data_IF_483757928153
#
_entry.id   IF_483757928153
#
_cell.length_a   1.000
_cell.length_b   1.000
_cell.length_c   1.000
_cell.angle_alpha   90.00
_cell.angle_beta   90.00
_cell.angle_gamma   90.00
#
_symmetry.space_group_name_H-M   'P 1'
#
loop_
_entity.id
_entity.type
_entity.pdbx_description
1 polymer ?
#
# COMPACT_ATOMS: atom_id res chain seq x y z
N UNK A 1 14.91 9.73 -32.06
CA UNK A 1 13.52 9.04 -31.28
C UNK A 1 12.56 8.85 -31.96
N UNK A 2 12.05 10.05 -32.78
CA UNK A 2 10.90 10.10 -33.62
C UNK A 2 10.69 8.59 -34.64
N UNK A 3 11.86 7.96 -34.73
CA UNK A 3 11.55 7.33 -35.76
C UNK A 3 11.37 6.02 -35.44
N UNK A 4 10.69 5.52 -34.77
CA UNK A 4 10.29 3.80 -34.01
C UNK A 4 8.53 3.99 -33.41
N UNK A 5 8.24 5.54 -33.33
CA UNK A 5 6.79 5.79 -33.02
C UNK A 5 6.52 7.13 -33.84
N UNK A 6 6.97 6.91 -34.83
CA UNK A 6 6.22 8.55 -35.61
C UNK A 6 4.59 8.90 -35.28
N UNK A 7 4.83 10.22 -34.51
CA UNK A 7 3.61 10.78 -34.18
C UNK A 7 3.21 11.12 -35.58
N UNK A 8 1.83 10.26 -36.32
CA UNK A 8 1.81 10.14 -37.51
C UNK A 8 1.70 12.03 -37.94
N UNK A 9 3.09 12.01 -38.57
CA UNK A 9 3.21 13.76 -38.52
C UNK A 9 2.32 14.18 -39.50
N UNK A 10 1.57 13.75 -40.35
CA UNK A 10 0.32 14.15 -41.30
C UNK A 10 -0.61 14.58 -40.41
N UNK A 11 -0.88 13.27 -39.69
CA UNK A 11 -2.54 13.37 -39.02
C UNK A 11 -2.06 14.64 -37.70
N UNK A 12 -1.25 14.96 -37.16
CA UNK A 12 -0.77 16.25 -36.14
C UNK A 12 -0.93 17.56 -36.84
N UNK A 13 -0.18 17.14 -37.94
CA UNK A 13 -0.04 18.66 -38.72
C UNK A 13 -0.95 19.02 -39.39
N UNK A 14 -2.07 18.01 -39.81
CA UNK A 14 -3.29 18.41 -40.52
C UNK A 14 -4.58 19.19 -39.56
N UNK A 15 -4.32 18.23 -37.76
CA UNK A 15 -5.07 18.68 -37.06
C UNK A 15 -4.22 19.78 -36.78
N UNK A 16 -3.17 20.13 -36.59
CA UNK A 16 -2.71 21.78 -36.24
C UNK A 16 -3.13 22.91 -37.43
N UNK A 17 -3.26 22.79 -38.67
CA UNK A 17 -3.60 23.04 -40.16
C UNK A 17 -5.45 23.68 -39.65
N UNK A 18 -5.86 22.57 -39.35
CA UNK A 18 -7.71 22.83 -39.35
C UNK A 18 -7.48 24.29 -38.06
N UNK A 19 -7.23 23.64 -36.84
CA UNK A 19 -7.05 24.64 -36.01
C UNK A 19 -6.58 25.69 -36.13
N UNK A 20 -5.25 25.86 -36.67
CA UNK A 20 -4.84 27.13 -37.02
C UNK A 20 -6.24 27.90 -38.02
N UNK A 21 -6.17 27.42 -39.19
CA UNK A 21 -7.32 27.79 -39.94
C UNK A 21 -8.47 28.68 -39.68
N UNK A 22 -8.78 27.46 -38.62
CA UNK A 22 -10.32 27.36 -38.26
C UNK A 22 -10.65 28.44 -37.43
N UNK A 23 -9.72 29.01 -36.67
CA UNK A 23 -9.86 29.80 -35.27
C UNK A 23 -8.78 31.50 -35.23
N UNK A 24 -7.61 31.06 -36.23
CA UNK A 24 -6.81 32.16 -36.08
C UNK A 24 -6.27 32.68 -37.58
N UNK A 25 -6.77 32.39 -38.55
CA UNK A 25 -6.44 32.73 -40.08
C UNK A 25 -5.18 33.19 -40.69
N UNK A 26 -4.42 31.67 -39.93
CA UNK A 26 -3.03 31.78 -40.48
C UNK A 26 -2.90 31.13 -41.90
N UNK A 27 -1.44 31.49 -42.16
CA UNK A 27 -1.12 31.15 -43.18
C UNK A 27 -0.71 29.81 -43.35
N UNK A 28 -0.70 28.77 -44.32
CA UNK A 28 -0.18 27.63 -44.33
C UNK A 28 1.40 27.47 -44.53
N UNK A 29 2.09 28.68 -44.60
CA UNK A 29 3.45 28.77 -44.30
C UNK A 29 3.72 28.92 -42.80
N UNK A 30 3.21 29.86 -42.21
CA UNK A 30 3.64 30.25 -40.95
C UNK A 30 3.11 28.81 -40.06
N UNK A 31 2.12 28.08 -40.17
CA UNK A 31 1.52 26.95 -39.83
C UNK A 31 2.71 25.90 -40.55
N UNK A 32 3.39 25.71 -40.97
CA UNK A 32 4.44 25.07 -41.19
C UNK A 32 5.84 25.47 -40.43
N UNK A 33 6.23 26.49 -40.25
CA UNK A 33 7.20 26.59 -39.18
C UNK A 33 6.46 26.55 -37.98
N UNK A 34 5.67 26.95 -37.24
CA UNK A 34 5.14 26.83 -36.12
C UNK A 34 5.04 25.07 -35.49
N UNK A 35 5.06 24.74 -36.80
CA UNK A 35 4.69 22.58 -36.40
C UNK A 35 6.29 22.64 -35.91
N UNK A 36 7.40 22.69 -37.09
CA UNK A 36 8.57 23.16 -37.10
C UNK A 36 9.23 23.07 -35.71
N UNK A 37 9.18 24.24 -35.08
CA UNK A 37 9.44 24.55 -33.59
C UNK A 37 8.90 24.32 -32.93
N UNK A 38 7.60 23.20 -33.19
CA UNK A 38 6.83 22.32 -31.99
C UNK A 38 7.27 21.18 -32.02
N UNK A 39 7.59 20.78 -33.27
CA UNK A 39 8.31 19.39 -32.89
C UNK A 39 9.89 19.37 -32.29
N UNK A 40 10.58 20.66 -32.69
CA UNK A 40 11.95 21.24 -31.64
C UNK A 40 11.79 21.29 -30.40
N UNK A 41 10.45 21.40 -29.69
CA UNK A 41 10.32 21.46 -28.30
C UNK A 41 10.01 20.89 -28.00
N UNK A 42 9.03 19.71 -28.64
CA UNK A 42 8.78 18.17 -27.80
C UNK A 42 9.87 17.32 -27.97
N UNK A 43 10.86 17.29 -29.01
CA UNK A 43 12.54 16.11 -28.67
C UNK A 43 12.97 17.22 -27.76
N UNK A 44 12.72 18.52 -27.48
CA UNK A 44 14.21 19.08 -26.36
C UNK A 44 13.96 19.01 -25.11
N UNK A 45 12.06 18.53 -24.80
CA UNK A 45 11.92 18.36 -23.27
C UNK A 45 11.39 17.01 -23.28
N UNK A 46 11.98 15.72 -23.89
CA UNK A 46 11.75 14.28 -23.84
C UNK A 46 10.20 14.35 -24.02
N UNK A 47 9.48 14.79 -24.95
CA UNK A 47 8.02 14.68 -24.83
C UNK A 47 7.54 13.43 -26.38
N UNK A 48 6.80 12.42 -25.81
CA UNK A 48 6.06 11.50 -26.26
C UNK A 48 4.94 11.65 -26.54
N UNK A 49 4.31 10.88 -27.27
CA UNK A 49 2.78 10.24 -27.55
C UNK A 49 2.53 9.15 -27.05
N UNK A 50 1.65 8.99 -26.11
CA UNK A 50 0.88 7.58 -25.85
C UNK A 50 1.11 6.69 -27.21
N UNK A 51 1.44 5.75 -27.32
CA UNK A 51 0.83 4.44 -28.38
C UNK A 51 -0.23 4.64 -28.38
N UNK A 52 -1.16 4.15 -26.74
CA UNK A 52 -2.66 3.96 -26.93
C UNK A 52 -3.74 5.12 -26.70
N UNK A 53 -4.04 6.22 -26.00
CA UNK A 53 -4.81 7.69 -26.13
C UNK A 53 -4.19 8.37 -27.25
N UNK A 54 -2.85 8.53 -27.71
CA UNK A 54 -2.63 9.69 -28.46
C UNK A 54 -2.08 10.59 -27.26
N UNK A 55 -2.14 11.00 -25.71
CA UNK A 55 -1.77 12.01 -24.91
C UNK A 55 -0.30 12.18 -25.43
N UNK A 56 0.58 13.47 -25.26
CA UNK A 56 1.59 13.96 -24.94
C UNK A 56 2.00 14.02 -23.42
N UNK A 57 3.32 13.38 -23.11
CA UNK A 57 3.58 13.55 -22.07
C UNK A 57 5.27 13.58 -22.08
N UNK A 58 5.65 13.83 -20.76
CA UNK A 58 7.22 14.17 -20.70
C UNK A 58 7.66 12.79 -20.16
N UNK A 59 8.22 11.91 -20.95
CA UNK A 59 9.35 10.39 -20.89
C UNK A 59 9.95 10.71 -19.21
N UNK A 60 10.47 11.48 -19.26
CA UNK A 60 11.14 11.92 -17.92
C UNK A 60 11.01 12.12 -16.55
N UNK A 61 9.55 11.96 -16.79
CA UNK A 61 9.05 12.12 -15.41
C UNK A 61 7.45 11.44 -15.51
N UNK A 62 7.23 10.71 -16.45
CA UNK A 62 5.96 9.85 -16.41
C UNK A 62 5.69 9.08 -17.59
N UNK A 63 5.37 7.73 -17.40
CA UNK A 63 5.11 6.79 -18.57
C UNK A 63 6.65 5.59 -18.63
N UNK A 64 6.24 4.79 -19.58
CA UNK A 64 7.13 3.72 -19.44
C UNK A 64 7.29 3.25 -21.48
N UNK A 65 8.68 3.00 -21.26
CA UNK A 65 8.45 2.50 -22.34
C UNK A 65 8.94 0.52 -22.46
N UNK A 66 8.10 0.01 -23.52
CA UNK A 66 8.38 -1.38 -23.32
C UNK A 66 9.02 -2.09 -24.75
N UNK A 67 10.42 -0.58 -24.92
CA UNK A 67 10.85 -1.37 -26.19
C UNK A 67 10.57 -0.91 -27.16
N UNK A 68 8.93 -1.22 -27.65
CA UNK A 68 8.78 -0.70 -29.59
C UNK A 68 7.93 1.07 -28.98
N UNK A 69 7.20 0.74 -27.73
CA UNK A 69 6.15 1.94 -27.46
C UNK A 69 6.16 2.76 -26.44
N UNK A 70 5.74 3.92 -26.19
CA UNK A 70 5.75 4.72 -25.51
C UNK A 70 3.94 5.08 -24.63
N UNK A 71 3.89 5.06 -23.50
CA UNK A 71 2.75 4.68 -22.89
C UNK A 71 2.44 5.95 -22.02
N UNK A 72 2.01 6.46 -21.58
CA UNK A 72 1.33 7.52 -20.11
C UNK A 72 1.19 6.66 -19.26
N UNK A 73 1.24 6.73 -17.98
CA UNK A 73 1.12 6.01 -16.90
C UNK A 73 -0.60 5.91 -16.82
N UNK A 74 -1.69 6.19 -17.25
CA UNK A 74 -2.94 5.85 -17.47
C UNK A 74 -2.87 4.60 -18.37
N UNK A 75 -2.18 4.53 -19.44
CA UNK A 75 -2.03 3.53 -20.41
C UNK A 75 -1.05 2.39 -20.82
N UNK A 76 -0.38 2.77 -19.92
CA UNK A 76 0.49 1.60 -20.00
C UNK A 76 -0.19 0.29 -19.93
N UNK A 77 0.42 -1.00 -20.82
CA UNK A 77 0.65 -2.14 -20.35
C UNK A 77 0.60 -2.83 -18.92
N UNK A 78 -0.87 -2.52 -18.47
CA UNK A 78 -0.77 -3.45 -17.09
C UNK A 78 -0.16 -4.85 -17.35
N UNK A 79 0.84 -5.24 -15.86
CA UNK A 79 1.66 -6.37 -15.88
C UNK A 79 0.30 -7.29 -15.91
N UNK A 80 0.38 -8.28 -16.28
CA UNK A 80 -0.58 -9.51 -16.06
C UNK A 80 -0.74 -10.22 -14.49
N UNK A 81 0.42 -9.77 -13.53
CA UNK A 81 -0.31 -10.51 -12.10
C UNK A 81 0.12 -8.51 -11.58
N UNK A 82 0.63 -7.27 -11.45
CA UNK A 82 0.39 -6.61 -11.02
C UNK A 82 -0.26 -5.57 -11.47
N UNK A 83 -1.48 -5.13 -10.87
CA UNK A 83 -2.49 -4.31 -10.86
C UNK A 83 -2.12 -2.61 -10.96
N UNK A 84 -2.73 -1.85 -11.57
CA UNK A 84 -2.48 -0.56 -11.59
C UNK A 84 -3.34 -0.30 -10.20
N UNK A 85 -2.53 0.81 -9.14
CA UNK A 85 -2.92 1.24 -8.18
C UNK A 85 -4.44 1.78 -8.39
N UNK A 86 -5.03 1.28 -7.17
CA UNK A 86 -6.72 0.95 -7.01
C UNK A 86 -7.27 0.34 -8.42
N UNK A 87 -6.65 -0.24 -9.48
CA UNK A 87 -7.20 -0.82 -10.06
C UNK A 87 -7.01 -2.40 -9.90
N UNK A 88 -8.24 -2.76 -8.64
CA UNK A 88 -8.22 -4.01 -8.17
C UNK A 88 -9.75 -3.93 -7.40
N UNK A 89 -9.85 -5.53 -6.80
CA UNK A 89 -11.17 -5.75 -6.43
C UNK A 89 -11.13 -6.10 -5.22
N UNK A 90 -11.30 -5.70 -4.00
CA UNK A 90 -11.05 -6.74 -2.49
C UNK A 90 -12.62 -7.65 -2.47
N UNK A 91 -12.19 -8.89 -2.57
CA UNK A 91 -13.44 -10.10 -2.29
C UNK A 91 -13.94 -10.05 -0.77
N UNK A 92 -14.91 -10.19 -0.38
CA UNK A 92 -15.64 -10.23 0.95
C UNK A 92 -16.32 -11.68 1.03
N UNK A 93 -15.90 -12.56 0.96
CA UNK A 93 -16.62 -14.15 0.94
C UNK A 93 -17.05 -14.30 2.41
N UNK A 94 -16.59 -13.32 3.70
CA UNK A 94 -16.63 -13.52 4.99
C UNK A 94 -18.10 -14.10 5.51
N UNK A 95 -18.23 -14.79 6.38
CA UNK A 95 -19.65 -15.68 6.95
C UNK A 95 -19.80 -14.73 8.49
N UNK A 96 -19.04 -14.28 8.86
CA UNK A 96 -18.71 -13.33 9.85
C UNK A 96 -18.52 -11.80 10.13
N UNK A 97 -18.82 -11.28 11.23
CA UNK A 97 -18.32 -9.65 11.35
C UNK A 97 -17.25 -9.59 11.93
N UNK A 98 -16.34 -11.15 12.59
CA UNK A 98 -15.41 -10.56 12.56
C UNK A 98 -14.15 -11.16 11.80
N UNK A 99 -13.58 -10.09 10.75
CA UNK A 99 -13.08 -9.91 9.67
C UNK A 99 -11.54 -9.21 9.66
N UNK A 100 -10.42 -9.70 8.93
CA UNK A 100 -9.50 -8.89 8.49
C UNK A 100 -9.16 -8.95 7.33
N UNK A 101 -7.99 -8.21 6.80
CA UNK A 101 -7.40 -8.02 5.65
C UNK A 101 -6.03 -7.11 5.65
N UNK A 102 -5.02 -7.20 4.83
CA UNK A 102 -3.60 -6.64 5.34
C UNK A 102 -3.39 -6.25 3.63
N UNK A 103 -2.77 -5.31 3.39
CA UNK A 103 -1.30 -4.73 2.43
C UNK A 103 -0.26 -4.48 3.37
N UNK A 104 0.59 -5.66 2.43
CA UNK A 104 2.06 -5.42 2.64
C UNK A 104 3.00 -5.09 1.55
N UNK A 105 3.49 -3.80 2.06
CA UNK A 105 4.24 -3.34 0.88
C UNK A 105 5.78 -3.91 1.40
N UNK A 106 6.40 -4.09 -0.26
CA UNK A 106 7.91 -4.61 -0.82
C UNK A 106 8.28 -4.11 -1.58
N UNK A 107 9.23 -3.96 -1.28
CA UNK A 107 10.60 -3.46 -2.41
C UNK A 107 11.29 -4.24 -2.64
N UNK A 108 11.73 -4.51 -4.08
CA UNK A 108 12.47 -5.59 -4.73
C UNK A 108 13.98 -4.95 -5.13
N UNK A 109 14.94 -5.55 -5.43
CA UNK A 109 16.73 -4.63 -5.94
C UNK A 109 15.83 -4.08 -7.63
N UNK A 110 14.80 -4.83 -7.97
CA UNK A 110 14.48 -3.96 -9.63
C UNK A 110 13.26 -4.69 -10.02
N UNK A 111 12.56 -4.08 -10.63
CA UNK A 111 11.39 -4.05 -11.62
C UNK A 111 11.07 -5.65 -11.99
N UNK A 112 12.05 -6.31 -12.68
CA UNK A 112 11.98 -7.54 -12.98
C UNK A 112 12.19 -8.62 -11.58
N UNK A 113 13.00 -8.20 -10.85
CA UNK A 113 12.60 -9.65 -9.76
C UNK A 113 11.23 -9.15 -8.85
N UNK A 114 10.79 -8.04 -9.40
CA UNK A 114 9.10 -7.82 -8.83
C UNK A 114 8.24 -8.71 -9.31
N UNK A 115 8.37 -7.99 -10.32
CA UNK A 115 7.24 -8.99 -11.39
C UNK A 115 7.28 -10.71 -11.91
N UNK A 116 8.88 -11.05 -11.51
CA UNK A 116 8.92 -12.53 -11.70
C UNK A 116 8.55 -12.57 -10.29
N UNK A 117 8.49 -12.26 -9.27
CA UNK A 117 7.69 -12.94 -7.94
C UNK A 117 6.20 -12.90 -8.02
N UNK A 118 5.78 -11.65 -8.58
CA UNK A 118 4.36 -11.49 -9.15
C UNK A 118 3.93 -12.69 -9.47
N UNK A 119 4.72 -13.08 -10.62
CA UNK A 119 4.07 -14.33 -11.47
C UNK A 119 4.48 -15.47 -10.66
N UNK A 120 5.39 -15.36 -9.76
CA UNK A 120 5.43 -16.84 -8.83
C UNK A 120 4.24 -16.93 -8.02
N UNK A 121 4.14 -15.86 -7.36
CA UNK A 121 2.76 -15.94 -6.15
C UNK A 121 1.40 -16.11 -6.87
N UNK A 122 1.32 -15.69 -7.85
CA UNK A 122 0.22 -15.91 -8.89
C UNK A 122 0.24 -17.12 -9.52
N UNK A 123 1.14 -17.74 -9.44
CA UNK A 123 0.82 -19.42 -10.33
C UNK A 123 1.03 -19.87 -8.77
N UNK A 124 1.41 -20.25 -8.02
CA UNK A 124 1.32 -21.00 -6.76
C UNK A 124 0.02 -20.43 -5.47
N UNK A 125 -0.13 -19.43 -5.24
CA UNK A 125 -1.31 -18.67 -4.60
C UNK A 125 -2.65 -18.58 -4.93
N UNK A 126 -2.44 -18.60 -6.64
CA UNK A 126 -3.76 -17.91 -7.35
C UNK A 126 -4.51 -16.19 -6.88
N UNK A 127 -5.39 -15.86 -6.80
CA UNK A 127 -5.77 -15.40 -6.57
C UNK A 127 -5.99 -14.82 -4.71
N UNK A 128 -5.73 -15.70 -4.66
CA UNK A 128 -5.18 -15.15 -2.57
C UNK A 128 -4.94 -13.66 -2.50
N UNK A 129 -3.87 -13.53 -3.04
CA UNK A 129 -3.44 -12.21 -3.13
C UNK A 129 -3.17 -11.17 -4.04
N UNK A 130 -3.90 -10.33 -4.07
CA UNK A 130 -3.73 -9.21 -4.91
C UNK A 130 -2.04 -8.83 -5.24
N UNK A 131 -1.60 -8.48 -6.08
CA UNK A 131 -0.32 -7.76 -6.41
C UNK A 131 -0.68 -6.26 -7.11
N UNK A 132 -0.22 -5.39 -6.57
CA UNK A 132 -0.66 -3.85 -7.02
C UNK A 132 0.33 -2.94 -6.92
N UNK A 133 0.67 -2.11 -7.86
CA UNK A 133 1.83 -0.69 -7.97
C UNK A 133 1.26 -0.14 -6.37
N UNK A 134 2.14 0.51 -5.94
CA UNK A 134 2.03 1.29 -5.08
C UNK A 134 3.38 2.70 -5.25
N UNK A 135 2.60 4.03 -5.62
CA UNK A 135 3.78 5.16 -5.73
C UNK A 135 4.73 5.75 -5.01
N UNK A 136 4.44 4.86 -3.50
CA UNK A 136 5.43 5.12 -2.59
C UNK A 136 6.57 4.08 -2.53
N UNK A 137 6.99 3.25 -3.42
CA UNK A 137 7.51 2.10 -3.52
C UNK A 137 7.93 2.60 -4.79
N UNK A 138 10.06 2.26 -4.88
CA UNK A 138 10.67 2.74 -6.02
C UNK A 138 10.67 1.55 -6.91
N UNK A 139 10.77 0.07 -6.89
CA UNK A 139 10.28 -0.95 -7.76
C UNK A 139 9.89 -2.08 -6.37
N UNK A 140 8.41 -1.68 -6.00
CA UNK A 140 7.93 -2.80 -4.93
C UNK A 140 6.67 -2.81 -5.27
N UNK A 141 6.07 -3.96 -4.83
CA UNK A 141 4.41 -4.42 -4.88
C UNK A 141 4.08 -4.35 -3.33
N UNK A 142 2.52 -4.15 -3.48
CA UNK A 142 1.97 -4.07 -2.44
C UNK A 142 1.31 -5.60 -2.39
N UNK A 143 1.08 -6.29 -1.30
CA UNK A 143 0.57 -7.57 -1.26
C UNK A 143 -0.46 -7.49 -0.57
N UNK A 144 -2.00 -7.65 -1.27
CA UNK A 144 -3.37 -7.22 -0.78
C UNK A 144 -4.26 -8.69 -0.65
N UNK A 145 -4.67 -9.03 0.66
CA UNK A 145 -5.09 -9.97 0.79
C UNK A 145 -6.71 -9.88 0.95
N UNK A 146 -7.51 -10.54 0.22
CA UNK A 146 -9.13 -10.51 0.09
C UNK A 146 -9.51 -10.08 1.77
N UNK A 147 -10.94 -10.38 2.28
CA UNK A 147 -11.40 -10.41 3.44
C UNK A 147 -11.18 -11.82 4.25
N UNK A 148 -10.75 -12.03 4.99
CA UNK A 148 -10.69 -13.52 5.84
C UNK A 148 -11.35 -13.11 6.81
N UNK A 149 -11.80 -14.58 7.57
CA UNK A 149 -12.45 -14.30 8.60
C UNK A 149 -11.55 -14.57 9.67
N UNK A 150 -11.59 -14.06 11.11
CA UNK A 150 -10.70 -14.23 11.92
C UNK A 150 -10.31 -15.47 12.70
N UNK A 151 -11.16 -16.25 12.23
CA UNK A 151 -11.51 -17.65 12.77
C UNK A 151 -10.42 -18.49 12.12
N UNK A 152 -10.22 -17.88 10.67
CA UNK A 152 -9.39 -18.45 9.64
C UNK A 152 -7.97 -18.47 9.94
N UNK A 153 -7.50 -17.61 10.33
CA UNK A 153 -6.20 -16.85 11.07
C UNK A 153 -5.27 -18.24 10.92
N UNK A 154 -5.16 -19.39 11.19
CA UNK A 154 -4.27 -20.29 11.09
C UNK A 154 -4.19 -21.01 9.54
N UNK A 155 -5.09 -20.81 8.72
CA UNK A 155 -5.22 -21.66 7.31
C UNK A 155 -4.48 -19.68 6.31
N UNK A 156 -4.47 -18.62 7.00
CA UNK A 156 -4.33 -17.52 6.22
C UNK A 156 -2.74 -17.33 6.60
N UNK A 157 -2.18 -18.21 8.25
CA UNK A 157 -0.81 -18.27 7.97
C UNK A 157 -0.12 -19.40 7.37
N UNK A 158 -0.61 -20.16 6.77
CA UNK A 158 0.22 -20.66 5.90
C UNK A 158 0.22 -20.19 4.54
N UNK A 159 -0.42 -19.53 4.08
CA UNK A 159 -0.53 -18.89 2.77
C UNK A 159 0.13 -17.48 3.18
N UNK A 160 0.55 -17.24 4.00
CA UNK A 160 1.22 -15.71 4.32
C UNK A 160 2.58 -16.72 4.55
N UNK A 161 2.53 -17.16 4.98
CA UNK A 161 4.27 -18.12 5.17
C UNK A 161 4.76 -18.51 3.36
N UNK A 162 4.45 -18.78 2.76
CA UNK A 162 4.16 -19.56 1.37
C UNK A 162 4.53 -18.25 0.97
N UNK A 163 3.91 -17.02 0.76
CA UNK A 163 3.62 -15.79 0.25
C UNK A 163 5.36 -15.09 0.64
N UNK A 164 5.60 -14.98 1.59
CA UNK A 164 7.26 -14.26 2.08
C UNK A 164 8.17 -15.23 2.05
N UNK A 165 7.82 -16.80 2.02
CA UNK A 165 9.06 -17.44 1.42
C UNK A 165 9.41 -17.18 -0.15
N UNK A 166 8.68 -16.69 -0.99
CA UNK A 166 8.44 -16.54 -2.30
C UNK A 166 9.10 -14.85 -2.35
N UNK A 167 8.49 -13.90 -1.63
CA UNK A 167 9.01 -13.16 -1.73
C UNK A 167 10.70 -13.03 -1.32
N UNK A 168 11.36 -13.54 -0.47
CA UNK A 168 12.37 -14.03 0.53
C UNK A 168 13.27 -14.45 -0.95
N UNK A 169 12.64 -15.20 -1.83
CA UNK A 169 13.41 -16.10 -2.68
C UNK A 169 13.87 -15.05 -4.25
N UNK A 170 13.13 -13.75 -4.23
CA UNK A 170 13.66 -12.85 -5.04
C UNK A 170 13.51 -11.56 -4.20
N UNK A 171 14.49 -11.79 -3.62
CA UNK A 171 15.09 -10.95 -2.70
C UNK A 171 14.25 -9.73 -1.91
N UNK A 172 12.76 -9.73 -1.87
CA UNK A 172 12.10 -8.81 -1.88
C UNK A 172 12.69 -8.05 0.09
N UNK A 173 12.51 -6.84 0.59
CA UNK A 173 12.69 -6.16 1.40
C UNK A 173 11.88 -5.62 1.90
N UNK A 174 11.63 -5.05 3.15
CA UNK A 174 10.51 -4.61 4.16
C UNK A 174 11.39 -3.51 4.84
N UNK A 175 11.57 -4.04 6.31
CA UNK A 175 11.67 -3.16 7.32
C UNK A 175 12.72 -2.35 7.13
N UNK A 176 14.07 -2.36 6.26
CA UNK A 176 14.79 -1.84 6.10
C UNK A 176 14.84 -0.14 4.46
N UNK A 177 13.12 -0.69 3.86
CA UNK A 177 13.12 0.41 3.31
C UNK A 177 12.36 1.46 4.33
N UNK A 178 12.73 3.14 3.43
CA UNK A 178 11.61 3.38 4.36
C UNK A 178 10.61 4.02 4.42
N UNK A 179 9.99 3.29 2.82
CA UNK A 179 8.81 3.60 2.22
C UNK A 179 7.61 2.58 2.82
N UNK A 180 8.31 1.30 3.70
CA UNK A 180 7.30 0.37 3.23
C UNK A 180 6.90 -0.08 4.37
N UNK A 181 5.33 -0.10 4.29
CA UNK A 181 4.40 -0.14 5.50
C UNK A 181 3.68 -1.61 6.01
N UNK A 182 3.10 -1.77 6.89
CA UNK A 182 1.54 -2.99 6.69
C UNK A 182 0.66 -2.43 7.28
N UNK A 183 -0.35 -2.51 6.47
CA UNK A 183 -1.64 -2.07 6.62
C UNK A 183 -2.60 -3.36 7.26
N UNK A 184 -3.24 -3.18 8.73
CA UNK A 184 -4.32 -4.06 9.20
C UNK A 184 -5.76 -3.52 8.92
N UNK A 185 -6.59 -3.89 8.17
CA UNK A 185 -7.99 -3.66 8.17
C UNK A 185 -8.93 -4.34 9.03
N UNK A 186 -9.52 -3.97 9.94
CA UNK A 186 -10.78 -5.01 10.70
C UNK A 186 -11.79 -4.57 10.24
N UNK A 187 -12.44 -5.31 10.25
CA UNK A 187 -14.19 -5.02 9.80
C UNK A 187 -14.95 -3.92 10.82
N UNK A 188 -15.68 -3.30 10.36
CA UNK A 188 -16.36 -2.76 11.41
C UNK A 188 -17.52 -3.52 11.75
N UNK A 189 -18.17 -3.39 13.30
CA UNK A 189 -19.25 -3.60 13.64
C UNK A 189 -20.19 -2.84 14.14
N UNK A 190 -21.09 -3.17 14.10
CA UNK A 190 -22.46 -2.06 14.03
C UNK A 190 -22.61 -1.66 15.27
N UNK A 191 -22.76 -0.30 15.50
CA UNK A 191 -22.44 0.31 16.87
C UNK A 191 -21.29 0.74 17.25
N UNK A 192 -19.92 0.59 16.71
CA UNK A 192 -19.05 0.61 17.01
C UNK A 192 -18.63 2.27 17.05
N UNK A 193 -17.66 2.84 18.46
CA UNK A 193 -17.31 4.11 18.30
C UNK A 193 -15.60 3.56 18.04
N UNK A 194 -15.64 4.20 17.18
CA UNK A 194 -13.79 4.14 16.62
C UNK A 194 -13.28 5.49 17.45
N UNK A 195 -13.96 6.58 17.53
CA UNK A 195 -13.35 7.31 18.40
C UNK A 195 -13.16 7.11 19.75
N UNK A 196 -13.51 6.16 20.17
CA UNK A 196 -13.11 5.44 21.68
C UNK A 196 -11.20 4.92 21.64
N UNK A 197 -11.22 4.17 20.45
CA UNK A 197 -9.89 3.16 19.87
C UNK A 197 -8.51 4.79 19.53
N UNK A 198 -9.64 5.77 18.65
CA UNK A 198 -8.32 6.50 18.35
C UNK A 198 -8.13 7.63 19.63
N UNK A 199 -8.70 7.95 20.70
CA UNK A 199 -8.51 8.06 21.90
C UNK A 199 -7.56 7.78 22.45
N UNK A 200 -7.94 5.97 22.55
CA UNK A 200 -6.81 5.10 23.03
C UNK A 200 -5.69 5.14 22.78
N UNK A 201 -5.35 5.64 21.99
CA UNK A 201 -4.22 4.94 20.90
C UNK A 201 -3.54 6.23 20.89
N UNK A 202 -3.88 7.68 20.70
CA UNK A 202 -3.04 8.91 20.98
C UNK A 202 -2.66 8.64 22.42
N UNK A 203 -4.02 8.42 23.49
CA UNK A 203 -3.32 8.88 25.09
C UNK A 203 -2.22 7.82 25.62
N UNK A 204 -2.17 6.96 24.71
CA UNK A 204 -0.80 5.64 25.02
C UNK A 204 -0.04 5.87 23.76
N UNK A 205 -0.30 6.79 23.47
CA UNK A 205 0.80 7.33 21.40
C UNK A 205 2.56 6.47 22.24
N UNK A 206 3.18 6.65 23.21
CA UNK A 206 4.10 5.96 23.39
C UNK A 206 4.70 4.43 23.16
N UNK A 207 3.63 3.93 23.99
CA UNK A 207 3.01 2.36 23.65
C UNK A 207 2.96 1.95 22.14
N UNK A 208 2.47 2.40 21.46
CA UNK A 208 2.13 2.15 19.80
C UNK A 208 3.06 2.68 19.33
N UNK A 209 3.95 3.37 19.22
CA UNK A 209 4.88 3.69 18.82
C UNK A 209 6.09 2.92 18.93
N UNK A 210 6.36 1.82 19.95
CA UNK A 210 7.44 1.28 20.80
C UNK A 210 7.06 -0.04 19.89
N UNK A 211 5.54 -0.34 19.75
CA UNK A 211 4.78 -1.66 19.53
C UNK A 211 4.87 -1.65 17.50
N UNK A 212 5.04 -0.23 16.89
CA UNK A 212 4.42 0.02 15.53
C UNK A 212 5.99 -0.70 15.13
N UNK A 213 6.88 -0.87 15.33
CA UNK A 213 8.65 -1.35 14.68
C UNK A 213 8.66 -0.93 13.93
N UNK A 214 8.37 1.00 13.79
CA UNK A 214 8.85 2.19 12.74
C UNK A 214 9.84 2.59 13.56
N UNK A 215 10.79 3.22 12.68
CA UNK A 215 12.18 4.07 13.47
C UNK A 215 11.54 5.36 13.01
N UNK A 216 12.21 6.12 13.71
CA UNK A 216 12.26 7.23 13.36
C UNK A 216 13.39 8.14 12.07
N UNK A 217 14.51 7.47 12.20
CA UNK A 217 15.67 7.28 11.99
C UNK A 217 15.62 6.90 10.40
N UNK A 218 14.34 6.50 9.81
CA UNK A 218 14.76 5.66 8.46
C UNK A 218 13.00 6.93 7.99
N UNK A 219 12.59 7.77 8.67
CA UNK A 219 11.26 8.09 7.82
C UNK A 219 10.34 7.41 8.15
N UNK A 220 10.41 6.43 7.91
CA UNK A 220 8.89 5.36 8.35
C UNK A 220 7.81 5.69 9.25
N UNK A 221 8.89 6.30 10.46
CA UNK A 221 7.52 6.89 11.39
C UNK A 221 6.99 8.60 10.90
N UNK A 222 7.42 8.87 9.58
CA UNK A 222 5.99 10.17 9.30
C UNK A 222 5.27 9.83 8.33
N UNK A 223 5.24 8.46 7.97
CA UNK A 223 4.16 8.14 7.51
C UNK A 223 2.51 7.05 8.14
N UNK A 224 3.44 7.06 9.67
CA UNK A 224 1.96 6.81 10.71
C UNK A 224 2.44 7.84 11.68
N UNK A 225 2.14 8.91 12.25
CA UNK A 225 1.92 9.72 13.42
C UNK A 225 0.90 9.15 14.24
N UNK A 226 1.50 9.91 15.36
CA UNK A 226 0.25 8.94 16.35
C UNK A 226 -0.79 9.98 16.37
N UNK A 227 -0.99 11.36 16.29
CA UNK A 227 -1.29 12.41 16.25
C UNK A 227 -2.01 13.28 15.01
N UNK A 228 -2.09 12.74 14.10
CA UNK A 228 -1.99 13.19 12.27
C UNK A 228 -3.62 12.44 12.22
N UNK A 229 -4.44 13.84 12.19
CA UNK A 229 -6.04 14.07 11.73
C UNK A 229 -5.93 12.99 10.20
N UNK A 230 -4.93 13.25 9.93
CA UNK A 230 -4.57 12.84 8.05
C UNK A 230 -4.52 11.01 7.89
N UNK A 231 -4.46 10.96 6.80
CA UNK A 231 -4.15 9.93 5.94
C UNK A 231 -2.77 9.11 6.71
N UNK A 232 -2.22 9.73 7.03
CA UNK A 232 -0.42 9.36 7.97
C UNK A 232 -1.04 8.97 9.27
N UNK A 233 -1.98 8.98 10.06
CA UNK A 233 -2.36 8.33 11.44
C UNK A 233 -2.10 7.39 11.15
N UNK A 234 -2.20 6.80 12.73
CA UNK A 234 -1.94 5.34 13.19
C UNK A 234 -3.00 4.15 12.75
N UNK A 235 -3.99 4.82 12.41
CA UNK A 235 -5.52 4.29 12.30
C UNK A 235 -6.03 5.69 11.14
N UNK A 236 -6.42 4.55 10.33
CA UNK A 236 -7.78 5.36 9.30
C UNK A 236 -9.14 4.74 9.09
N UNK A 237 -10.28 5.43 8.89
CA UNK A 237 -11.35 4.86 9.15
C UNK A 237 -12.19 4.77 7.72
N UNK A 238 -12.64 3.74 6.79
CA UNK A 238 -13.37 3.60 5.90
C UNK A 238 -14.83 3.67 6.21
N UNK A 239 -15.37 3.16 5.18
CA UNK A 239 -16.86 3.17 5.47
C UNK A 239 -17.22 1.61 6.21
N UNK A 240 -16.42 0.89 6.11
CA UNK A 240 -16.00 -0.75 6.12
C UNK A 240 -15.02 -1.24 7.51
N UNK A 241 -14.20 -0.39 7.10
CA UNK A 241 -13.05 -1.29 8.43
C UNK A 241 -12.29 0.10 8.87
N UNK A 242 -11.60 -0.44 10.06
CA UNK A 242 -10.33 0.14 10.39
C UNK A 242 -9.13 -0.40 10.22
N UNK A 243 -8.46 0.66 9.33
CA UNK A 243 -7.38 0.79 9.02
C UNK A 243 -6.30 0.85 10.20
N UNK A 244 -5.07 0.13 10.48
CA UNK A 244 -4.63 0.05 11.29
C UNK A 244 -2.78 0.24 10.22
N UNK A 245 -2.59 1.79 10.26
CA UNK A 245 -1.20 1.75 9.55
C UNK A 245 0.00 1.99 9.98
N UNK A 246 -0.14 2.19 11.43
CA UNK A 246 1.20 2.06 12.46
C UNK A 246 2.10 0.88 12.12
N UNK A 247 1.80 -0.04 11.58
CA UNK A 247 2.71 -1.74 11.93
C UNK A 247 3.87 -1.02 10.96
N UNK A 248 5.02 -1.33 11.08
CA UNK A 248 6.23 -1.43 9.94
C UNK A 248 5.73 -2.79 9.14
N UNK A 249 6.06 -2.58 7.63
CA UNK A 249 6.56 -4.04 7.09
C UNK A 249 7.42 -4.91 7.90
N UNK A 250 7.14 -6.35 7.24
CA UNK A 250 7.94 -7.16 8.09
C UNK A 250 8.29 -8.28 6.99
N UNK A 251 9.12 -9.19 7.00
CA UNK A 251 9.00 -10.46 6.43
C UNK A 251 9.02 -11.45 7.54
N UNK A 252 8.33 -11.40 8.69
CA UNK A 252 8.60 -12.62 9.64
C UNK A 252 6.50 -12.60 9.74
N UNK A 253 6.28 -13.97 9.31
CA UNK A 253 4.87 -13.85 9.03
C UNK A 253 4.25 -14.01 10.29
N UNK A 254 4.97 -14.84 11.23
CA UNK A 254 4.25 -14.84 12.74
C UNK A 254 4.31 -13.45 13.54
N UNK A 255 5.24 -12.39 13.29
CA UNK A 255 5.25 -11.22 13.50
C UNK A 255 3.86 -10.56 12.89
N UNK A 256 3.59 -11.15 11.59
CA UNK A 256 2.18 -10.37 10.81
C UNK A 256 1.10 -10.26 11.99
N UNK A 257 1.05 -11.81 11.81
CA UNK A 257 0.10 -12.53 12.65
C UNK A 257 -0.21 -11.89 14.30
N UNK A 258 0.54 -11.79 14.72
CA UNK A 258 0.71 -10.91 16.04
C UNK A 258 0.46 -9.59 15.90
N UNK A 259 0.48 -9.18 15.05
CA UNK A 259 0.07 -7.52 14.69
C UNK A 259 -1.28 -7.86 14.69
N UNK A 260 -1.88 -8.32 13.42
CA UNK A 260 -3.33 -8.65 13.36
C UNK A 260 -4.21 -9.19 14.34
N UNK A 261 -3.27 -9.81 15.65
CA UNK A 261 -4.31 -10.18 16.42
C UNK A 261 -4.15 -8.91 17.65
N UNK A 262 -3.08 -8.47 17.66
CA UNK A 262 -3.37 -6.96 18.46
C UNK A 262 -3.95 -6.03 17.54
N UNK A 263 -3.93 -5.75 16.75
CA UNK A 263 -5.02 -5.05 16.16
C UNK A 263 -7.07 -5.13 15.99
N UNK A 264 -6.98 -6.72 15.99
CA UNK A 264 -8.37 -6.74 16.73
C UNK A 264 -8.20 -6.69 17.98
N UNK A 265 -7.66 -7.11 18.90
CA UNK A 265 -8.32 -6.85 20.22
C UNK A 265 -7.81 -5.66 20.93
N UNK A 266 -7.24 -4.54 20.09
CA UNK A 266 -7.11 -3.42 20.80
C UNK A 266 -8.34 -3.03 19.85
N UNK A 267 -9.26 -2.91 18.89
CA UNK A 267 -10.62 -2.52 18.38
C UNK A 267 -11.82 -2.94 19.26
N UNK A 268 -11.69 -4.83 19.66
CA UNK A 268 -12.28 -5.38 20.44
C UNK A 268 -12.63 -4.61 21.93
N UNK A 269 -11.21 -4.42 22.62
CA UNK A 269 -11.01 -3.68 23.61
C UNK A 269 -11.73 -2.30 24.19
N UNK A 270 -11.56 -1.73 23.16
CA UNK A 270 -12.11 -0.12 22.76
C UNK A 270 -13.76 -0.47 22.41
N UNK A 271 -14.14 -1.28 21.82
CA UNK A 271 -15.63 -0.99 21.57
C UNK A 271 -16.26 -2.30 22.51
N UNK A 272 -15.78 -3.10 23.14
CA UNK A 272 -16.85 -3.59 24.41
C UNK A 272 -16.93 -2.97 25.84
N UNK A 273 -15.88 -2.24 25.99
CA UNK A 273 -15.95 -1.45 27.09
C UNK A 273 -16.77 -0.31 27.24
N UNK A 274 -17.65 -0.24 27.84
CA UNK A 274 -18.95 0.23 27.39
C UNK A 274 -19.52 1.50 28.93
N UNK A 275 -18.03 1.14 29.77
CA UNK A 275 -17.79 2.15 30.92
C UNK A 275 -17.50 3.47 30.37
N UNK A 276 -17.88 4.47 30.46
CA UNK A 276 -17.69 5.76 30.25
C UNK A 276 -16.66 6.61 31.35
N UNK A 277 -15.40 5.47 31.23
CA UNK A 277 -14.88 5.51 32.28
C UNK A 277 -13.33 5.52 31.15
N UNK A 278 -12.20 6.64 31.86
CA UNK A 278 -10.56 6.61 30.64
C UNK A 278 -9.99 5.61 30.89
N UNK A 279 -10.17 4.49 29.62
CA UNK A 279 -9.28 3.49 29.29
C UNK A 279 -8.25 3.32 29.74
N UNK A 280 -7.34 2.02 30.47
CA UNK A 280 -6.05 2.17 31.10
C UNK A 280 -5.30 1.26 30.02
N UNK A 281 -3.92 1.53 29.79
CA UNK A 281 -2.96 0.59 29.49
C UNK A 281 -3.43 -1.04 30.16
N UNK A 282 -3.13 -0.51 31.49
CA UNK A 282 -3.05 -2.01 31.86
C UNK A 282 -4.44 -2.95 32.40
N UNK A 283 -5.48 -2.18 31.76
CA UNK A 283 -6.70 -2.89 31.71
C UNK A 283 -6.62 -3.61 30.24
N UNK A 284 -6.07 -3.21 29.06
CA UNK A 284 -5.76 -4.17 28.05
C UNK A 284 -4.84 -4.86 28.11
N UNK A 285 -3.35 -4.80 28.73
CA UNK A 285 -2.82 -5.81 29.53
C UNK A 285 -3.67 -7.05 30.13
N UNK A 286 -4.46 -6.95 30.71
CA UNK A 286 -5.32 -7.60 31.77
C UNK A 286 -6.39 -8.47 30.49
N UNK A 287 -7.03 -7.73 29.56
CA UNK A 287 -7.94 -7.85 28.28
C UNK A 287 -6.61 -9.14 28.07
N UNK A 288 -5.71 -8.84 27.32
CA UNK A 288 -4.88 -9.52 26.25
C UNK A 288 -4.59 -11.02 26.89
N UNK A 289 -4.51 -10.89 28.21
CA UNK A 289 -4.17 -12.15 29.36
C UNK A 289 -5.03 -13.14 29.45
N UNK A 290 -6.63 -12.70 29.56
CA UNK A 290 -7.45 -13.34 29.60
C UNK A 290 -8.36 -13.86 28.67
N UNK A 291 -8.18 -13.39 27.18
CA UNK A 291 -8.68 -13.94 25.52
C UNK A 291 -8.11 -15.07 25.22
N UNK A 292 -8.70 -15.96 25.24
CA UNK A 292 -8.10 -17.19 24.69
C UNK A 292 -8.98 -17.52 22.81
N UNK A 293 -8.96 -16.51 22.25
CA UNK A 293 -10.31 -16.51 20.83
C UNK A 293 -8.91 -17.26 19.70
N UNK A 294 -7.24 -16.56 19.59
CA UNK A 294 -6.55 -17.58 18.64
C UNK A 294 -5.96 -18.92 18.99
N UNK A 295 -6.21 -19.04 20.45
CA UNK A 295 -5.57 -19.93 20.89
C UNK A 295 -6.71 -21.82 20.64
N UNK A 296 -8.06 -21.10 20.65
CA UNK A 296 -8.99 -22.01 20.14
C UNK A 296 -9.47 -22.45 18.64
N UNK A 297 -8.88 -20.73 17.82
CA UNK A 297 -8.70 -21.30 16.48
C UNK A 297 -7.39 -21.72 15.81
N UNK A 298 -6.47 -22.28 16.81
CA UNK A 298 -5.38 -22.70 16.60
C UNK A 298 -3.88 -22.17 16.64
N UNK A 299 -3.87 -20.93 16.65
CA UNK A 299 -2.89 -20.83 16.92
C UNK A 299 -2.84 -19.38 18.28
N UNK A 300 -2.04 -20.29 19.24
CA UNK A 300 -1.59 -20.06 20.63
C UNK A 300 -0.57 -18.78 20.12
N UNK A 301 -1.09 -17.40 20.87
CA UNK A 301 -0.01 -16.15 20.50
C UNK A 301 -0.16 -16.11 22.10
N UNK A 302 1.35 -15.52 22.50
CA UNK A 302 1.85 -15.00 23.37
C UNK A 302 2.13 -13.30 23.08
N UNK A 303 1.00 -12.48 23.09
CA UNK A 303 1.40 -11.00 23.01
C UNK A 303 1.78 -10.14 23.71
N UNK A 304 1.28 -10.65 25.31
CA UNK A 304 2.51 -10.00 26.11
C UNK A 304 4.01 -9.85 25.90
N UNK A 305 4.40 -11.35 25.48
CA UNK A 305 5.52 -11.44 25.08
C UNK A 305 6.33 -10.57 23.67
N UNK A 306 5.00 -10.84 22.99
CA UNK A 306 5.41 -9.63 22.17
C UNK A 306 5.45 -8.26 22.63
N UNK A 307 4.77 -7.66 23.04
CA UNK A 307 4.39 -6.47 23.57
C UNK A 307 5.64 -6.27 24.28
N UNK A 308 6.47 -7.43 25.22
CA UNK A 308 7.66 -6.86 25.95
C UNK A 308 8.70 -7.08 25.17
N UNK A 309 8.64 -7.42 24.59
CA UNK A 309 10.00 -7.73 23.37
C UNK A 309 9.90 -6.62 22.82
N UNK A 310 9.08 -5.58 22.35
CA UNK A 310 8.87 -4.24 21.46
C UNK A 310 9.42 -3.44 22.07
N UNK A 311 8.88 -3.07 23.31
CA UNK A 311 8.98 -2.51 23.85
C UNK A 311 10.26 -2.31 24.67
N UNK A 312 11.14 -3.36 24.95
CA UNK A 312 12.24 -3.56 25.35
C UNK A 312 13.35 -2.86 24.29
N UNK A 313 12.61 -3.35 23.11
CA UNK A 313 13.39 -3.03 21.99
C UNK A 313 13.74 -1.57 21.65
N UNK A 314 12.71 -0.72 21.33
CA UNK A 314 12.36 0.53 21.30
C UNK A 314 12.09 1.57 22.05
N UNK A 315 11.90 1.12 23.34
CA UNK A 315 11.99 2.34 24.57
C UNK A 315 13.07 3.50 24.65
N UNK A 316 14.13 3.04 24.32
CA UNK A 316 14.96 4.04 24.47
C UNK A 316 15.42 5.06 23.04
N UNK A 317 15.03 4.23 21.74
CA UNK A 317 15.32 4.45 20.59
C UNK A 317 14.08 5.91 20.06
N UNK A 318 12.42 5.52 20.92
CA UNK A 318 11.54 5.78 20.65
C UNK A 318 11.15 7.14 21.53
N UNK A 319 11.18 7.37 22.78
CA UNK A 319 11.56 8.30 24.17
C UNK A 319 11.61 9.80 23.55
N UNK A 320 12.32 9.29 23.07
CA UNK A 320 13.27 11.48 22.13
C UNK A 320 12.48 12.07 21.15
N UNK A 321 11.35 11.00 20.69
CA UNK A 321 10.78 11.77 19.56
C UNK A 321 9.21 11.95 19.77
N UNK A 322 8.78 11.41 20.77
CA UNK A 322 7.50 11.74 21.34
C UNK A 322 7.64 12.27 22.84
#
# INVERSE_FOLDING_TARGET
MFSENPINETCFYDKLVDIAYGNYNISAHDCQSFFMSLVDYLESNTIVQCSNCGYFFNYDSEGVYDGSHYYCDDCKPENEYIRAYHNYRIVNNSQTVDTFGIELEVEFPNNESAEDCAEEVYNTLGETFIMAEDSSLDNGVEFISHVWDMQDIKAFYLKLETLINIIKEYEGVCHDSSNSGLHIHIGLKDGCDVGRLENFMYEHKHLFSCLSGRLPETGTFEYARPYDNGRYSFINTTDLTVEFRLWNSTLEPMTIIERIALSYYLYNFTSNNYSDGYLKEMDFYRFLKTDDYFTEHGMPLNLLAYCHKWLNKRFEDIIPYI
#
